data_IF_284720152234
#
_entry.id   IF_284720152234
#
_cell.length_a   1.000
_cell.length_b   1.000
_cell.length_c   1.000
_cell.angle_alpha   90.00
_cell.angle_beta   90.00
_cell.angle_gamma   90.00
#
_symmetry.space_group_name_H-M   'P 1'
#
loop_
_entity.id
_entity.type
_entity.pdbx_description
1 polymer ?
#
# COMPACT_ATOMS: atom_id res chain seq x y z
N UNK A 1 -8.03 -32.39 -2.08
CA UNK A 1 -6.15 -32.21 -2.14
C UNK A 1 -5.89 -31.57 -1.15
N UNK A 2 -4.52 -31.98 -1.04
CA UNK A 2 -3.38 -30.95 -0.17
C UNK A 2 -2.93 -29.81 -0.48
N UNK A 3 -2.24 -28.36 0.31
CA UNK A 3 -1.64 -27.54 -0.37
C UNK A 3 0.07 -27.60 -1.04
N UNK A 4 0.33 -28.65 -0.35
CA UNK A 4 1.87 -29.28 -0.92
C UNK A 4 1.40 -30.36 -2.02
N UNK A 5 0.48 -30.79 -2.36
CA UNK A 5 0.10 -31.83 -3.60
C UNK A 5 0.05 -30.44 -4.83
N UNK A 6 -0.64 -29.15 -4.43
CA UNK A 6 -1.47 -28.39 -5.67
C UNK A 6 0.21 -27.93 -6.03
N UNK A 7 0.66 -27.53 -4.98
CA UNK A 7 2.12 -27.15 -5.45
C UNK A 7 3.47 -27.56 -6.04
N UNK A 8 2.84 -29.16 -5.87
CA UNK A 8 3.76 -30.02 -6.76
C UNK A 8 3.66 -30.21 -8.18
N UNK A 9 1.93 -30.08 -8.38
CA UNK A 9 1.00 -30.00 -10.06
C UNK A 9 1.35 -28.28 -10.81
N UNK A 10 1.93 -27.02 -9.51
CA UNK A 10 1.93 -26.31 -10.38
C UNK A 10 3.42 -25.90 -10.93
N UNK A 11 3.90 -26.94 -10.25
CA UNK A 11 5.68 -27.05 -10.88
C UNK A 11 6.19 -27.80 -11.89
N UNK A 12 4.68 -28.38 -12.20
CA UNK A 12 4.84 -29.03 -13.36
C UNK A 12 4.87 -28.38 -14.43
N UNK A 13 5.69 -28.66 -15.67
CA UNK A 13 5.67 -27.68 -16.47
C UNK A 13 4.65 -28.36 -17.70
N UNK A 14 4.38 -29.46 -17.79
CA UNK A 14 3.31 -30.33 -19.00
C UNK A 14 2.21 -30.68 -17.62
N UNK A 15 1.60 -29.92 -17.05
CA UNK A 15 0.74 -30.20 -16.00
C UNK A 15 -0.18 -29.58 -17.33
N UNK A 16 -1.10 -29.95 -17.26
CA UNK A 16 -2.73 -28.84 -17.72
C UNK A 16 -3.22 -28.16 -17.14
N UNK A 17 -2.99 -27.05 -17.13
CA UNK A 17 -3.59 -25.48 -16.48
C UNK A 17 -4.79 -25.48 -17.16
N UNK A 18 -6.14 -25.45 -16.21
CA UNK A 18 -7.55 -24.51 -16.63
C UNK A 18 -7.69 -24.05 -15.52
N UNK A 19 -8.27 -22.59 -15.69
CA UNK A 19 -8.49 -20.94 -15.11
C UNK A 19 -10.03 -21.21 -15.79
N UNK A 20 -10.53 -21.00 -14.38
CA UNK A 20 -11.98 -20.85 -14.48
C UNK A 20 -12.20 -19.58 -13.89
N UNK A 21 -13.26 -18.59 -14.18
CA UNK A 21 -13.34 -17.06 -14.35
C UNK A 21 -15.05 -16.98 -13.73
N UNK A 22 -15.59 -16.86 -12.42
CA UNK A 22 -16.07 -16.47 -11.88
C UNK A 22 -17.08 -15.09 -12.56
N UNK A 23 -17.13 -14.92 -12.85
CA UNK A 23 -17.56 -12.66 -13.23
C UNK A 23 -19.25 -12.30 -13.08
N UNK A 24 -18.74 -11.82 -11.79
CA UNK A 24 -20.46 -11.14 -11.37
C UNK A 24 -20.83 -10.25 -12.04
N UNK A 25 -22.00 -10.07 -11.62
CA UNK A 25 -22.91 -8.40 -12.22
C UNK A 25 -24.19 -8.68 -11.99
N UNK A 26 -24.90 -7.15 -11.88
CA UNK A 26 -25.67 -7.24 -11.39
C UNK A 26 -27.55 -7.63 -11.36
N UNK A 27 -27.09 -8.95 -12.39
CA UNK A 27 -28.45 -10.01 -12.49
C UNK A 27 -27.60 -11.66 -12.35
N UNK A 28 -26.49 -11.42 -12.27
CA UNK A 28 -25.85 -12.75 -11.98
C UNK A 28 -24.64 -13.15 -11.97
N UNK A 29 -23.69 -14.41 -12.27
CA UNK A 29 -22.46 -14.89 -12.45
C UNK A 29 -22.15 -15.79 -13.54
N UNK A 30 -21.49 -15.24 -14.78
CA UNK A 30 -21.20 -15.55 -16.32
C UNK A 30 -20.06 -16.17 -15.97
N UNK A 31 -19.69 -17.43 -16.28
CA UNK A 31 -18.76 -18.17 -16.09
C UNK A 31 -18.10 -18.86 -17.13
N UNK A 32 -16.64 -18.56 -16.97
CA UNK A 32 -15.72 -18.82 -18.31
C UNK A 32 -14.47 -19.74 -18.34
N UNK A 33 -13.97 -19.87 -18.64
CA UNK A 33 -12.41 -20.79 -19.07
C UNK A 33 -11.83 -20.75 -20.27
N UNK A 34 -10.65 -21.03 -20.04
CA UNK A 34 -9.15 -21.27 -21.25
C UNK A 34 -9.57 -22.36 -21.61
N UNK A 35 -10.49 -23.57 -20.97
CA UNK A 35 -10.54 -24.84 -21.72
C UNK A 35 -11.54 -25.22 -21.18
N UNK A 36 -12.71 -26.39 -22.50
CA UNK A 36 -13.93 -26.84 -21.62
C UNK A 36 -13.57 -27.81 -19.81
N UNK A 37 -14.85 -26.74 -19.54
CA UNK A 37 -15.12 -27.53 -18.06
C UNK A 37 -16.40 -27.80 -17.69
N UNK A 38 -17.04 -28.70 -17.00
CA UNK A 38 -18.18 -28.74 -16.19
C UNK A 38 -18.12 -29.52 -15.28
N UNK A 39 -18.70 -28.52 -13.91
CA UNK A 39 -18.57 -28.83 -12.57
C UNK A 39 -19.23 -30.32 -12.35
N UNK A 40 -18.19 -31.56 -11.06
CA UNK A 40 -18.68 -32.33 -11.21
C UNK A 40 -20.51 -32.60 -10.29
N UNK A 41 -20.82 -33.80 -10.33
CA UNK A 41 -22.29 -33.96 -9.77
C UNK A 41 -22.10 -33.68 -8.31
N UNK A 42 -21.15 -33.12 -7.58
CA UNK A 42 -21.18 -33.48 -6.27
C UNK A 42 -20.28 -32.26 -5.83
N UNK A 43 -20.06 -31.11 -7.13
CA UNK A 43 -19.60 -29.74 -6.71
C UNK A 43 -21.01 -28.77 -6.48
N UNK A 44 -20.59 -27.78 -5.75
CA UNK A 44 -21.23 -26.79 -5.44
C UNK A 44 -21.37 -25.23 -6.79
N UNK A 45 -21.94 -24.83 -7.59
CA UNK A 45 -23.07 -25.91 -8.24
C UNK A 45 -22.90 -27.00 -9.14
N UNK A 46 -23.56 -27.84 -9.12
CA UNK A 46 -23.49 -28.87 -9.64
C UNK A 46 -23.66 -29.11 -11.23
N UNK A 47 -23.30 -30.22 -11.99
CA UNK A 47 -23.15 -29.50 -13.63
C UNK A 47 -23.07 -28.72 -14.12
N UNK A 48 -22.20 -27.70 -13.76
CA UNK A 48 -22.36 -26.26 -14.93
C UNK A 48 -21.37 -26.47 -15.34
N UNK A 49 -21.62 -25.57 -16.77
CA UNK A 49 -20.67 -25.52 -17.69
C UNK A 49 -19.82 -23.85 -17.77
N UNK A 50 -18.61 -24.42 -17.85
CA UNK A 50 -17.77 -23.18 -18.18
C UNK A 50 -17.58 -23.13 -19.46
N UNK A 51 -17.75 -21.70 -19.48
CA UNK A 51 -17.93 -21.65 -21.35
C UNK A 51 -16.09 -21.15 -21.59
N UNK A 52 -15.53 -22.01 -22.65
CA UNK A 52 -14.54 -22.31 -22.92
C UNK A 52 -14.07 -20.67 -24.25
N UNK A 53 -14.13 -19.57 -23.40
CA UNK A 53 -14.10 -18.39 -24.30
C UNK A 53 -12.81 -17.74 -23.90
N UNK A 54 -12.35 -17.91 -22.57
CA UNK A 54 -11.17 -17.42 -22.46
C UNK A 54 -9.80 -17.41 -23.16
N UNK A 55 -9.21 -16.30 -23.69
CA UNK A 55 -7.84 -16.23 -24.37
C UNK A 55 -6.81 -16.07 -23.00
N UNK A 56 -5.91 -17.21 -23.89
CA UNK A 56 -4.86 -18.29 -22.91
C UNK A 56 -4.50 -16.89 -21.88
N UNK A 57 -4.30 -15.79 -22.48
CA UNK A 57 -3.27 -14.76 -21.71
C UNK A 57 -4.00 -13.60 -20.56
N UNK A 58 -4.43 -14.60 -19.68
CA UNK A 58 -4.42 -13.12 -18.80
C UNK A 58 -2.95 -12.48 -17.49
N UNK A 59 -2.80 -11.56 -18.11
CA UNK A 59 -1.32 -11.38 -17.51
C UNK A 59 -1.34 -10.52 -15.84
N UNK A 60 -1.21 -10.93 -14.84
CA UNK A 60 -1.63 -10.40 -13.56
C UNK A 60 -0.29 -9.97 -13.38
N UNK A 61 0.05 -8.35 -13.14
CA UNK A 61 1.64 -7.66 -12.54
C UNK A 61 0.87 -7.08 -11.20
N UNK A 62 1.70 -7.33 -10.42
CA UNK A 62 1.57 -6.55 -9.13
C UNK A 62 3.44 -5.92 -8.79
N UNK A 63 2.83 -4.90 -8.36
CA UNK A 63 4.47 -3.61 -8.29
C UNK A 63 4.30 -3.02 -6.67
N UNK A 64 5.73 -3.30 -6.23
CA UNK A 64 5.91 -1.92 -5.16
C UNK A 64 5.65 -1.26 -4.74
N UNK A 65 5.75 0.62 -6.39
CA UNK A 65 5.52 1.51 -6.54
C UNK A 65 4.15 1.80 -6.43
N UNK A 66 3.06 1.00 -5.80
CA UNK A 66 2.03 1.10 -5.54
C UNK A 66 1.17 1.58 -6.79
N UNK A 67 1.84 1.46 -7.86
CA UNK A 67 1.12 1.93 -9.57
C UNK A 67 0.60 0.82 -9.65
N UNK A 68 -0.76 0.03 -9.87
CA UNK A 68 -1.07 -1.51 -10.17
C UNK A 68 -1.45 -0.79 -11.87
N UNK A 69 -0.91 -1.60 -12.45
CA UNK A 69 -0.78 -2.01 -14.37
C UNK A 69 -2.15 -2.60 -14.48
N UNK A 70 -3.58 -2.67 -14.59
CA UNK A 70 -4.75 -3.11 -14.90
C UNK A 70 -4.45 -4.14 -15.99
N UNK A 71 -4.85 -5.64 -15.59
CA UNK A 71 -4.80 -6.68 -16.37
C UNK A 71 -6.08 -6.65 -17.10
N UNK A 72 -6.42 -6.89 -18.32
CA UNK A 72 -7.51 -7.16 -18.72
C UNK A 72 -7.80 -8.64 -19.31
N UNK A 73 -9.23 -8.80 -18.98
CA UNK A 73 -9.61 -10.14 -19.28
C UNK A 73 -10.25 -10.23 -20.99
N UNK A 74 -9.45 -10.85 -22.01
CA UNK A 74 -10.05 -10.88 -23.15
C UNK A 74 -10.84 -12.51 -23.16
N UNK A 75 -11.71 -11.79 -24.12
CA UNK A 75 -12.44 -13.22 -24.43
C UNK A 75 -13.02 -13.11 -25.44
N UNK A 76 -12.85 -14.40 -26.15
CA UNK A 76 -13.26 -14.88 -27.58
C UNK A 76 -14.85 -14.76 -27.81
N UNK A 77 -14.95 -13.73 -28.69
CA UNK A 77 -16.58 -13.69 -28.60
C UNK A 77 -16.46 -13.70 -30.49
N UNK A 78 -17.57 -14.67 -30.51
CA UNK A 78 -17.88 -15.47 -31.74
C UNK A 78 -19.09 -15.00 -32.04
N UNK A 79 -19.90 -14.30 -31.13
CA UNK A 79 -21.11 -13.62 -31.14
C UNK A 79 -22.15 -14.16 -30.38
N UNK A 80 -21.71 -14.88 -29.34
CA UNK A 80 -22.91 -15.87 -28.22
C UNK A 80 -22.95 -14.99 -27.17
N UNK A 81 -21.12 -13.77 -27.19
CA UNK A 81 -21.51 -13.24 -25.59
C UNK A 81 -22.21 -11.50 -25.66
N UNK A 82 -22.64 -11.78 -27.62
CA UNK A 82 -23.18 -10.04 -27.22
C UNK A 82 -24.30 -9.53 -26.46
N UNK A 83 -25.03 -10.49 -26.02
CA UNK A 83 -25.71 -10.09 -25.10
C UNK A 83 -25.23 -9.54 -23.35
N UNK A 84 -24.21 -9.56 -23.25
CA UNK A 84 -23.72 -9.24 -22.11
C UNK A 84 -22.95 -7.84 -22.09
N UNK A 85 -23.40 -7.33 -23.00
CA UNK A 85 -23.13 -5.59 -23.48
C UNK A 85 -24.57 -5.01 -22.55
N UNK A 86 -25.66 -5.78 -22.05
CA UNK A 86 -26.62 -5.60 -21.18
C UNK A 86 -26.22 -5.15 -19.99
N UNK A 87 -25.45 -6.00 -19.34
CA UNK A 87 -25.15 -6.15 -17.67
C UNK A 87 -24.47 -5.43 -17.36
N UNK A 88 -24.80 -5.16 -15.82
CA UNK A 88 -23.95 -4.15 -14.90
C UNK A 88 -22.55 -5.04 -14.59
N UNK A 89 -21.71 -4.83 -14.53
CA UNK A 89 -20.16 -5.03 -14.48
C UNK A 89 -19.64 -4.63 -13.71
N UNK A 90 -19.58 -3.21 -13.60
CA UNK A 90 -18.87 -2.36 -13.26
C UNK A 90 -18.90 -2.65 -11.45
N UNK A 91 -17.81 -3.20 -10.51
CA UNK A 91 -17.85 -3.17 -9.23
C UNK A 91 -17.84 -4.20 -8.47
N UNK A 92 -18.71 -5.05 -9.81
CA UNK A 92 -19.09 -6.42 -9.27
C UNK A 92 -17.53 -7.70 -8.82
N UNK A 93 -17.88 -8.58 -8.60
CA UNK A 93 -16.59 -9.10 -8.23
C UNK A 93 -16.21 -10.61 -9.12
N UNK A 94 -15.12 -10.68 -9.55
CA UNK A 94 -14.29 -11.44 -10.41
C UNK A 94 -13.17 -12.68 -9.42
N UNK A 95 -13.86 -14.00 -9.68
CA UNK A 95 -13.30 -14.84 -8.71
C UNK A 95 -12.08 -15.58 -10.06
N UNK A 96 -10.95 -15.78 -10.10
CA UNK A 96 -10.36 -16.79 -10.63
C UNK A 96 -9.70 -17.49 -9.81
N UNK A 97 -9.46 -19.11 -9.96
CA UNK A 97 -9.27 -20.21 -9.94
C UNK A 97 -8.59 -20.84 -10.79
N UNK A 98 -7.28 -22.04 -10.75
CA UNK A 98 -6.52 -22.60 -11.20
C UNK A 98 -6.66 -24.01 -10.81
N UNK A 99 -6.61 -25.07 -11.80
CA UNK A 99 -6.78 -26.35 -11.07
C UNK A 99 -6.62 -26.82 -12.43
N UNK A 100 -6.16 -28.12 -12.62
CA UNK A 100 -6.69 -29.27 -13.61
C UNK A 100 -7.79 -29.65 -13.96
N UNK A 101 -8.00 -29.85 -15.34
CA UNK A 101 -9.41 -30.24 -15.65
C UNK A 101 -10.13 -31.60 -15.33
N UNK A 102 -9.16 -32.43 -14.68
CA UNK A 102 -9.89 -33.71 -14.36
C UNK A 102 -10.23 -33.30 -12.50
N UNK A 103 -10.01 -32.61 -12.01
CA UNK A 103 -10.48 -32.08 -10.65
C UNK A 103 -11.58 -31.43 -9.99
N UNK A 104 -12.33 -32.42 -9.24
CA UNK A 104 -13.74 -31.35 -8.91
C UNK A 104 -13.21 -29.94 -8.08
N UNK A 105 -14.54 -28.79 -8.48
CA UNK A 105 -14.16 -27.62 -8.30
C UNK A 105 -13.63 -27.53 -6.87
N UNK A 106 -13.90 -28.51 -5.81
CA UNK A 106 -13.62 -27.55 -4.33
C UNK A 106 -12.05 -27.84 -4.67
N UNK A 107 -11.12 -28.69 -5.51
CA UNK A 107 -9.35 -28.32 -5.48
C UNK A 107 -8.97 -27.76 -6.23
N UNK A 108 -10.23 -26.92 -6.94
CA UNK A 108 -9.52 -25.45 -7.49
C UNK A 108 -9.39 -24.44 -6.38
N UNK A 109 -7.70 -23.93 -6.61
CA UNK A 109 -7.68 -23.01 -5.76
C UNK A 109 -7.43 -21.56 -6.54
N UNK A 110 -8.39 -20.82 -5.82
CA UNK A 110 -8.86 -19.55 -5.87
C UNK A 110 -7.01 -18.85 -6.27
N UNK A 111 -7.10 -18.27 -7.05
CA UNK A 111 -5.55 -17.42 -7.88
C UNK A 111 -5.38 -15.91 -7.90
N UNK A 112 -6.85 -15.51 -7.75
CA UNK A 112 -7.00 -14.45 -7.93
C UNK A 112 -8.49 -13.31 -7.37
N UNK A 113 -8.70 -12.54 -6.81
CA UNK A 113 -10.11 -11.97 -6.30
C UNK A 113 -10.14 -10.59 -6.87
N UNK A 114 -10.82 -10.14 -7.52
CA UNK A 114 -10.73 -8.53 -8.28
C UNK A 114 -11.99 -7.93 -8.95
N UNK A 115 -12.16 -6.85 -8.94
CA UNK A 115 -13.36 -5.92 -9.37
C UNK A 115 -13.94 -5.98 -10.78
N UNK A 116 -14.59 -6.16 -11.26
CA UNK A 116 -15.02 -6.16 -13.10
C UNK A 116 -14.31 -4.57 -12.61
N UNK A 117 -14.00 -3.91 -14.13
CA UNK A 117 -13.97 -2.36 -14.75
C UNK A 117 -15.14 -2.18 -15.61
N UNK A 118 -15.89 -3.00 -15.92
CA UNK A 118 -16.77 -3.56 -17.18
C UNK A 118 -16.10 -3.27 -18.54
N UNK A 119 -17.09 -3.20 -19.50
CA UNK A 119 -16.57 -4.17 -20.62
C UNK A 119 -15.71 -2.99 -21.32
N UNK A 120 -14.54 -2.93 -21.79
CA UNK A 120 -13.13 -1.64 -22.20
C UNK A 120 -13.57 -1.95 -23.83
N UNK A 121 -13.94 -2.86 -24.61
CA UNK A 121 -14.04 -3.15 -25.88
C UNK A 121 -14.93 -4.25 -26.30
N UNK A 122 -15.57 -4.13 -27.14
CA UNK A 122 -16.04 -4.90 -27.96
C UNK A 122 -16.12 -5.49 -29.61
N UNK A 123 -15.00 -5.90 -29.73
CA UNK A 123 -14.93 -5.70 -31.26
C UNK A 123 -15.40 -7.31 -32.21
N UNK A 124 -15.18 -7.65 -33.15
CA UNK A 124 -16.20 -8.29 -33.98
C UNK A 124 -15.39 -10.43 -33.19
N UNK A 125 -14.53 -9.97 -32.93
CA UNK A 125 -13.94 -11.86 -32.33
C UNK A 125 -13.58 -11.43 -30.97
N UNK A 126 -13.68 -10.82 -30.20
CA UNK A 126 -12.93 -10.04 -29.21
C UNK A 126 -14.00 -9.02 -27.78
N UNK A 127 -14.22 -9.74 -27.16
CA UNK A 127 -14.73 -8.74 -26.00
C UNK A 127 -13.69 -8.94 -24.66
N UNK A 128 -13.76 -7.43 -23.93
CA UNK A 128 -12.40 -7.23 -23.26
C UNK A 128 -13.26 -6.35 -21.85
N UNK A 129 -12.87 -7.24 -21.00
CA UNK A 129 -13.48 -6.65 -19.61
C UNK A 129 -12.28 -6.23 -18.72
N UNK A 130 -12.37 -5.11 -18.19
CA UNK A 130 -11.11 -4.54 -17.90
C UNK A 130 -11.25 -5.12 -16.12
N UNK A 131 -10.14 -5.07 -15.08
CA UNK A 131 -9.49 -5.95 -14.28
C UNK A 131 -9.53 -4.42 -13.08
N UNK A 132 -10.51 -4.16 -12.16
CA UNK A 132 -9.81 -3.68 -11.15
C UNK A 132 -9.50 -4.75 -9.92
N UNK A 133 -8.28 -3.80 -9.16
CA UNK A 133 -7.50 -4.50 -8.03
C UNK A 133 -8.75 -3.71 -6.72
N UNK A 134 -8.64 -4.39 -5.68
CA UNK A 134 -10.23 -3.88 -4.34
C UNK A 134 -9.00 -2.61 -4.40
N UNK A 135 -7.73 -1.95 -4.65
CA UNK A 135 -7.38 -0.91 -4.27
C UNK A 135 -8.13 0.23 -4.51
N UNK A 136 -9.18 -0.09 -5.65
CA UNK A 136 -10.07 1.04 -6.11
C UNK A 136 -11.02 1.41 -4.59
N UNK A 137 -11.46 0.52 -4.07
CA UNK A 137 -11.97 0.51 -2.87
C UNK A 137 -11.66 2.03 -2.04
N UNK A 138 -10.16 1.51 -1.80
CA UNK A 138 -9.36 2.97 -0.81
C UNK A 138 -9.82 4.37 -1.46
N UNK A 139 -9.61 4.38 -2.68
CA UNK A 139 -9.96 5.60 -3.45
C UNK A 139 -11.48 6.38 -2.80
N UNK A 140 -12.74 5.80 -2.53
CA UNK A 140 -13.79 6.12 -1.65
C UNK A 140 -13.33 6.76 -0.68
N UNK A 141 -13.81 8.18 -0.55
CA UNK A 141 -13.91 8.71 0.74
C UNK A 141 -14.13 8.60 2.22
N UNK A 142 -13.89 8.46 3.44
CA UNK A 142 -13.97 8.36 4.32
C UNK A 142 -15.19 9.07 4.59
N UNK A 143 -16.47 8.95 4.80
CA UNK A 143 -17.42 9.09 5.56
C UNK A 143 -17.58 9.53 6.69
N UNK A 144 -17.51 10.91 7.31
CA UNK A 144 -17.90 11.53 8.25
C UNK A 144 -18.70 12.48 8.65
N UNK A 145 -19.19 12.64 9.98
CA UNK A 145 -19.82 13.78 10.92
C UNK A 145 -19.85 14.99 10.03
N UNK A 146 -20.61 15.84 9.28
CA UNK A 146 -20.66 17.43 8.90
C UNK A 146 -20.65 18.39 10.24
N UNK A 147 -19.68 19.14 10.24
CA UNK A 147 -19.84 19.89 11.96
C UNK A 147 -20.99 20.79 11.32
N UNK A 148 -21.37 21.70 12.36
CA UNK A 148 -22.52 23.02 12.08
C UNK A 148 -22.06 23.78 10.86
N UNK A 149 -20.56 24.00 10.48
CA UNK A 149 -20.48 24.88 9.39
C UNK A 149 -20.23 23.93 7.87
N UNK A 150 -20.99 22.90 7.97
CA UNK A 150 -20.78 21.81 6.64
C UNK A 150 -19.91 21.48 6.25
N UNK A 151 -18.68 21.82 7.18
CA UNK A 151 -17.39 20.58 6.52
C UNK A 151 -17.23 19.56 7.44
N UNK A 152 -16.90 18.48 7.02
CA UNK A 152 -16.38 17.13 7.79
C UNK A 152 -15.63 17.49 9.10
N UNK A 153 -15.96 16.53 10.20
CA UNK A 153 -15.15 16.80 11.34
C UNK A 153 -14.02 16.35 10.90
N UNK A 154 -12.89 16.85 11.55
CA UNK A 154 -11.65 16.40 11.28
C UNK A 154 -10.90 15.07 11.68
N UNK A 155 -10.07 14.38 10.88
CA UNK A 155 -9.73 13.24 11.10
C UNK A 155 -8.51 13.30 11.68
N UNK A 156 -8.20 12.23 13.10
CA UNK A 156 -6.76 12.46 13.54
C UNK A 156 -6.57 11.59 13.89
N UNK A 157 -5.23 10.95 13.47
CA UNK A 157 -4.81 9.41 13.87
C UNK A 157 -3.60 9.00 14.48
N UNK A 158 -3.19 8.67 15.59
CA UNK A 158 -1.89 8.42 16.66
C UNK A 158 -1.09 9.79 17.35
N UNK A 159 -0.13 10.61 17.07
CA UNK A 159 -0.26 11.66 18.10
C UNK A 159 -0.33 12.95 17.34
N UNK A 160 -0.62 13.56 17.68
CA UNK A 160 -0.63 15.32 17.05
C UNK A 160 -0.20 16.34 17.32
N UNK A 161 0.48 17.02 16.97
CA UNK A 161 1.12 18.84 17.90
C UNK A 161 0.14 19.63 17.27
N UNK A 162 -0.45 20.54 18.68
CA UNK A 162 -0.78 21.49 17.95
C UNK A 162 -1.93 22.00 16.62
N UNK A 163 -2.88 20.69 17.09
CA UNK A 163 -3.91 20.24 15.73
C UNK A 163 -5.19 21.38 16.01
N UNK A 164 -5.31 21.79 15.27
CA UNK A 164 -6.44 23.65 15.46
C UNK A 164 -7.77 22.37 15.85
N UNK A 165 -8.51 23.24 16.60
CA UNK A 165 -9.67 22.88 17.22
C UNK A 165 -11.30 23.55 16.67
N UNK A 166 -12.21 22.93 16.02
CA UNK A 166 -13.01 23.54 15.88
C UNK A 166 -14.25 23.89 16.50
N UNK A 167 -15.13 25.19 16.45
CA UNK A 167 -16.00 25.38 17.40
C UNK A 167 -17.15 24.67 17.10
N UNK A 168 -17.90 24.07 17.83
CA UNK A 168 -19.13 23.32 17.50
C UNK A 168 -20.75 23.85 17.99
N UNK A 169 -19.97 24.41 19.16
CA UNK A 169 -21.22 25.45 19.96
C UNK A 169 -20.64 26.91 20.68
N UNK A 170 -21.21 27.76 20.33
CA UNK A 170 -20.48 28.82 20.97
C UNK A 170 -21.02 28.97 22.38
N UNK A 171 -21.93 28.37 22.78
CA UNK A 171 -23.04 28.65 23.80
C UNK A 171 -22.06 28.07 25.25
N UNK A 172 -22.09 26.56 24.80
CA UNK A 172 -21.18 25.63 25.68
C UNK A 172 -20.16 25.58 25.25
N UNK A 173 -19.51 26.60 24.49
CA UNK A 173 -17.86 26.74 24.58
C UNK A 173 -17.43 25.19 23.95
N UNK A 174 -18.39 24.29 23.01
CA UNK A 174 -17.72 23.09 23.01
C UNK A 174 -17.34 23.08 21.31
N UNK A 175 -15.57 22.99 21.43
CA UNK A 175 -15.04 22.50 20.29
C UNK A 175 -14.59 20.70 20.02
N UNK A 176 -14.47 20.49 18.57
CA UNK A 176 -14.02 19.39 17.95
C UNK A 176 -12.58 19.42 17.66
N UNK A 177 -12.20 18.33 17.58
CA UNK A 177 -10.56 18.25 17.11
C UNK A 177 -9.91 16.86 16.21
N UNK A 178 -11.33 15.93 16.65
CA UNK A 178 -11.50 14.85 16.01
C UNK A 178 -12.50 14.24 16.07
N UNK A 179 -12.96 13.49 14.99
CA UNK A 179 -13.78 12.42 14.54
C UNK A 179 -14.28 11.46 15.26
N UNK A 180 -12.82 10.82 15.59
CA UNK A 180 -12.29 9.60 16.17
C UNK A 180 -12.30 9.56 17.86
N UNK A 181 -12.40 8.72 18.52
CA UNK A 181 -12.05 8.80 20.21
C UNK A 181 -10.70 9.27 20.81
N UNK A 182 -10.49 9.84 21.10
CA UNK A 182 -8.98 10.46 22.05
C UNK A 182 -8.48 10.16 23.13
N UNK A 183 -7.34 9.67 23.40
CA UNK A 183 -7.29 8.97 24.83
C UNK A 183 -6.36 10.41 25.25
N UNK A 184 -5.78 12.08 25.05
CA UNK A 184 -5.48 12.92 25.85
C UNK A 184 -5.65 13.68 24.85
N UNK A 185 -6.13 14.81 25.88
CA UNK A 185 -5.86 16.04 24.89
C UNK A 185 -4.88 17.03 25.63
N UNK A 186 -4.36 17.94 24.71
CA UNK A 186 -3.90 19.54 26.08
C UNK A 186 -4.35 20.83 25.03
N UNK A 187 -5.02 21.67 25.56
CA UNK A 187 -5.81 22.53 24.84
C UNK A 187 -5.02 23.94 25.14
N UNK A 188 -4.31 24.53 24.32
CA UNK A 188 -3.89 25.87 24.11
C UNK A 188 -4.80 26.88 23.26
N UNK A 189 -4.55 27.71 23.82
CA UNK A 189 -4.89 29.28 23.22
C UNK A 189 -3.67 29.48 21.79
N UNK A 190 -4.07 30.12 20.86
CA UNK A 190 -3.49 30.42 20.16
C UNK A 190 -2.44 31.23 19.90
N UNK A 191 -2.13 31.72 21.38
CA UNK A 191 -0.90 32.31 21.40
C UNK A 191 0.18 31.15 22.42
N UNK A 192 0.08 30.05 22.62
CA UNK A 192 0.38 28.85 23.20
C UNK A 192 -0.39 28.61 24.68
N UNK A 193 -0.49 29.21 25.48
CA UNK A 193 -0.64 29.35 27.17
C UNK A 193 -1.91 28.06 27.02
N UNK A 194 -1.29 26.94 27.83
CA UNK A 194 -2.37 25.78 28.20
C UNK A 194 -3.90 26.53 28.68
N UNK A 195 -5.45 26.06 28.25
CA UNK A 195 -6.85 26.30 28.61
C UNK A 195 -6.93 25.17 29.49
N UNK A 196 -7.74 25.30 30.97
CA UNK A 196 -8.23 24.42 31.17
C UNK A 196 -9.63 23.99 30.32
N UNK A 197 -10.19 22.79 30.60
CA UNK A 197 -10.99 22.10 29.66
C UNK A 197 -11.74 21.04 30.45
N UNK A 198 -13.16 20.81 30.31
CA UNK A 198 -13.61 19.38 30.63
C UNK A 198 -13.60 18.11 29.24
N UNK A 199 -12.89 17.35 29.51
CA UNK A 199 -12.50 16.42 28.74
C UNK A 199 -13.99 15.66 28.05
N UNK A 200 -14.04 15.52 26.87
CA UNK A 200 -15.17 14.48 26.22
C UNK A 200 -14.47 13.91 25.18
N UNK A 201 -13.77 12.86 25.49
CA UNK A 201 -12.67 11.95 24.61
C UNK A 201 -13.06 10.78 23.91
N UNK A 202 -14.21 10.36 24.29
CA UNK A 202 -15.10 9.71 23.69
C UNK A 202 -15.76 10.37 22.56
N UNK A 203 -15.89 11.41 21.89
CA UNK A 203 -16.39 11.89 20.96
C UNK A 203 -15.35 13.06 20.32
N UNK A 204 -13.93 13.05 20.45
CA UNK A 204 -12.69 13.45 20.21
C UNK A 204 -13.29 14.95 20.36
N UNK A 205 -13.53 15.40 21.35
CA UNK A 205 -14.19 16.87 21.42
C UNK A 205 -13.98 17.50 23.23
N UNK A 206 -14.09 18.48 23.12
CA UNK A 206 -13.61 18.93 24.93
C UNK A 206 -14.54 20.39 24.73
N UNK A 207 -14.79 20.93 26.07
CA UNK A 207 -15.55 22.31 26.48
C UNK A 207 -14.59 22.96 26.94
N UNK A 208 -14.05 24.39 26.35
CA UNK A 208 -12.98 25.30 27.09
C UNK A 208 -13.92 25.68 28.14
N UNK A 209 -13.34 26.34 29.33
CA UNK A 209 -13.34 26.69 30.62
C UNK A 209 -13.20 28.53 30.60
N UNK A 210 -12.80 29.01 29.36
CA UNK A 210 -12.64 29.90 29.05
C UNK A 210 -13.15 30.24 27.61
N UNK A 211 -13.46 31.67 27.34
CA UNK A 211 -13.26 31.98 26.13
C UNK A 211 -12.68 32.15 25.75
N UNK A 212 -11.57 32.24 24.75
CA UNK A 212 -10.49 32.94 23.71
C UNK A 212 -11.08 33.50 21.94
N UNK A 213 -10.42 34.75 22.09
CA UNK A 213 -10.61 35.43 20.70
C UNK A 213 -9.44 34.61 19.79
N UNK A 214 -8.88 34.04 19.91
CA UNK A 214 -7.92 33.39 18.91
C UNK A 214 -8.20 31.46 18.83
N UNK A 215 -7.95 31.37 17.49
CA UNK A 215 -8.54 29.97 17.39
C UNK A 215 -7.44 29.18 17.99
N UNK A 216 -8.51 27.78 18.91
CA UNK A 216 -8.09 27.40 20.10
C UNK A 216 -6.65 25.83 19.03
N UNK A 217 -5.73 25.57 19.59
CA UNK A 217 -5.06 24.74 19.33
C UNK A 217 -4.54 23.30 20.27
N UNK A 218 -4.59 21.99 19.50
CA UNK A 218 -4.59 20.75 20.73
C UNK A 218 -3.41 20.35 20.52
N UNK A 219 -2.67 19.35 21.59
CA UNK A 219 -1.49 18.53 21.35
C UNK A 219 -2.95 17.34 21.80
N UNK A 220 -3.08 16.15 20.89
CA UNK A 220 -3.69 15.28 20.56
C UNK A 220 -2.92 13.64 20.78
N UNK A 221 -3.78 13.16 21.51
CA UNK A 221 -2.89 11.59 21.82
C UNK A 221 -4.48 10.58 20.97
N UNK A 222 -4.32 9.88 19.94
CA UNK A 222 -5.33 9.28 19.90
C UNK A 222 -4.78 7.29 19.96
N UNK A 223 -5.82 6.69 19.77
CA UNK A 223 -5.10 5.36 20.26
C UNK A 223 -4.56 4.74 19.49
N UNK A 224 -4.58 4.54 17.78
CA UNK A 224 -3.79 4.14 16.79
C UNK A 224 -2.51 4.88 16.80
N UNK A 225 -1.76 4.31 17.16
CA UNK A 225 -0.13 5.61 17.04
C UNK A 225 0.89 4.86 16.10
N UNK A 226 0.70 3.81 15.86
CA UNK A 226 1.83 2.86 15.13
C UNK A 226 1.21 2.01 13.67
N UNK A 227 2.49 2.22 12.70
CA UNK A 227 1.82 1.92 11.29
C UNK A 227 0.50 0.63 11.11
N UNK A 228 1.04 -0.40 12.21
CA UNK A 228 0.23 -1.49 11.95
C UNK A 228 -0.85 -0.99 11.90
N UNK A 229 -1.05 -0.32 13.64
CA UNK A 229 -2.46 -0.04 14.26
C UNK A 229 -3.04 0.89 12.98
N UNK A 230 -2.71 1.72 12.28
CA UNK A 230 -3.69 2.48 11.84
C UNK A 230 -3.98 1.68 9.91
N UNK A 231 -2.58 0.80 9.63
CA UNK A 231 -3.11 -0.39 8.75
C UNK A 231 -4.16 -0.77 8.51
N UNK A 232 -4.94 -1.79 9.75
CA UNK A 232 -5.46 -2.55 10.03
C UNK A 232 -7.03 -1.39 10.25
N UNK A 233 -6.79 -0.25 11.17
CA UNK A 233 -8.10 0.54 10.84
C UNK A 233 -8.67 0.78 9.85
N UNK A 234 -7.69 1.24 8.61
CA UNK A 234 -8.18 1.26 7.35
C UNK A 234 -8.35 0.12 6.60
N UNK A 235 -7.97 -0.78 6.81
CA UNK A 235 -8.22 -2.49 6.57
C UNK A 235 -9.88 -2.65 6.63
N UNK A 236 -10.09 -1.91 8.11
CA UNK A 236 -11.82 -2.16 9.05
C UNK A 236 -12.68 -1.08 8.58
N UNK A 237 -12.15 -0.20 8.01
CA UNK A 237 -12.96 1.03 7.38
C UNK A 237 -13.35 0.15 5.80
N UNK A 238 -12.32 -0.35 5.13
CA UNK A 238 -13.04 -1.04 3.48
C UNK A 238 -13.14 -2.29 3.92
N UNK A 239 -13.71 -2.81 4.88
CA UNK A 239 -13.90 -4.24 4.88
C UNK A 239 -13.07 -5.30 4.11
N UNK A 240 -11.71 -4.78 4.13
CA UNK A 240 -10.21 -5.86 3.53
C UNK A 240 -9.84 -6.28 4.85
N UNK A 241 -9.57 -7.31 4.61
CA UNK A 241 -8.31 -8.14 5.52
C UNK A 241 -7.05 -7.62 5.48
N UNK A 242 -6.12 -7.20 6.50
CA UNK A 242 -4.82 -7.03 6.34
C UNK A 242 -4.14 -8.75 6.08
N UNK A 243 -3.00 -8.56 5.26
CA UNK A 243 -2.62 -10.14 5.29
C UNK A 243 -1.35 -10.37 6.41
N UNK A 244 -1.85 -11.17 7.05
CA UNK A 244 -1.10 -11.32 8.51
C UNK A 244 0.13 -12.72 8.05
N UNK A 245 1.10 -12.19 7.73
CA UNK A 245 2.04 -13.19 6.70
C UNK A 245 2.25 -14.36 6.92
N UNK A 246 2.44 -15.34 5.77
CA UNK A 246 2.48 -16.81 5.93
C UNK A 246 4.79 -16.47 6.22
N UNK A 247 5.03 -18.01 6.12
CA UNK A 247 6.46 -17.71 6.46
C UNK A 247 7.79 -17.18 5.70
N UNK A 248 7.58 -16.73 5.00
CA UNK A 248 8.25 -15.83 3.80
C UNK A 248 8.39 -14.50 3.79
N UNK A 249 7.50 -13.71 4.61
CA UNK A 249 6.85 -12.62 4.00
C UNK A 249 6.51 -11.70 5.27
N UNK A 250 6.38 -12.06 6.71
CA UNK A 250 6.23 -11.19 7.62
C UNK A 250 7.55 -10.33 7.82
N UNK A 251 7.55 -9.45 7.10
CA UNK A 251 8.27 -8.40 8.02
C UNK A 251 7.21 -7.32 8.73
N UNK A 252 7.53 -7.67 10.37
CA UNK A 252 6.70 -6.70 10.97
C UNK A 252 7.37 -5.13 11.12
N UNK A 253 5.98 -4.28 10.54
CA UNK A 253 6.09 -2.98 10.72
C UNK A 253 6.69 -2.37 11.97
N UNK A 254 7.36 -1.58 11.77
CA UNK A 254 7.98 -0.78 13.18
C UNK A 254 7.93 -0.26 14.22
N UNK A 255 7.41 -0.63 14.99
CA UNK A 255 6.56 0.02 16.40
C UNK A 255 7.46 2.01 16.41
N UNK A 256 6.85 2.56 15.45
CA UNK A 256 7.14 4.07 15.67
C UNK A 256 5.96 4.91 15.94
N UNK A 257 6.16 5.82 16.38
CA UNK A 257 4.71 7.05 16.73
C UNK A 257 4.24 7.68 15.45
N UNK A 258 3.38 7.65 15.08
CA UNK A 258 2.73 8.35 13.88
C UNK A 258 2.07 9.54 13.99
N UNK A 259 1.55 10.68 13.29
CA UNK A 259 0.57 12.02 13.74
C UNK A 259 0.13 12.21 12.76
N UNK A 260 -1.14 11.52 12.10
CA UNK A 260 -1.67 12.28 10.60
C UNK A 260 -3.00 12.69 10.95
N UNK A 261 -3.55 13.90 10.12
CA UNK A 261 -4.75 14.45 10.53
C UNK A 261 -4.97 15.59 8.96
N UNK A 262 -6.30 15.15 9.34
CA UNK A 262 -6.33 15.09 7.80
C UNK A 262 -8.31 16.35 8.05
N UNK A 263 -8.54 17.91 7.79
CA UNK A 263 -9.44 18.51 7.98
C UNK A 263 -10.48 18.26 6.89
N UNK A 264 -10.11 18.37 5.57
CA UNK A 264 -10.92 18.08 4.40
C UNK A 264 -11.06 16.17 3.99
N UNK A 265 -11.83 16.07 2.83
CA UNK A 265 -12.01 14.94 2.51
C UNK A 265 -10.72 13.91 2.52
N UNK A 266 -10.68 12.93 2.91
CA UNK A 266 -9.46 11.56 2.86
C UNK A 266 -9.94 10.46 2.85
N UNK A 267 -9.04 9.93 1.98
CA UNK A 267 -9.14 8.73 0.84
C UNK A 267 -8.18 7.33 1.76
N UNK A 268 -8.56 6.61 1.69
CA UNK A 268 -7.69 5.03 2.63
C UNK A 268 -6.34 5.31 1.65
N UNK A 269 -6.64 5.55 0.56
CA UNK A 269 -5.24 5.51 -0.43
C UNK A 269 -4.23 6.33 0.70
N UNK A 270 -5.15 7.64 0.70
CA UNK A 270 -4.20 8.96 0.82
C UNK A 270 -3.38 8.50 2.70
N UNK A 271 -4.32 7.46 3.52
CA UNK A 271 -3.45 7.56 4.67
C UNK A 271 -2.65 6.68 4.62
N UNK A 272 -2.59 5.60 3.40
CA UNK A 272 -2.21 4.50 3.27
C UNK A 272 -0.32 5.08 2.55
N UNK A 273 -0.62 5.85 1.98
CA UNK A 273 0.58 6.70 1.33
C UNK A 273 1.22 7.50 2.31
N UNK A 274 0.62 8.07 3.32
CA UNK A 274 1.02 9.00 4.03
C UNK A 274 1.90 8.10 5.66
N UNK A 275 1.49 6.68 5.40
CA UNK A 275 2.22 6.12 6.70
C UNK A 275 3.42 5.37 5.73
N UNK A 276 3.06 4.92 4.29
CA UNK A 276 4.23 4.16 3.68
C UNK A 276 5.29 5.50 3.72
N UNK A 277 5.15 6.57 3.64
CA UNK A 277 5.96 7.48 3.23
C UNK A 277 6.71 7.56 4.57
N UNK A 278 6.32 7.42 5.53
CA UNK A 278 6.58 7.62 6.85
C UNK A 278 7.72 6.36 7.20
N UNK A 279 7.08 5.47 7.28
CA UNK A 279 7.94 4.31 6.99
C UNK A 279 9.36 3.80 6.11
N UNK A 280 9.06 4.73 5.11
CA UNK A 280 9.96 4.33 3.68
C UNK A 280 9.74 2.96 2.70
N UNK A 281 8.21 2.72 2.91
CA UNK A 281 7.61 1.33 2.42
C UNK A 281 6.44 1.45 1.53
N UNK A 282 6.07 0.73 1.30
CA UNK A 282 4.89 0.71 0.40
C UNK A 282 3.76 -0.47 1.03
N UNK A 283 2.85 -0.52 -0.09
CA UNK A 283 1.44 -0.92 -0.21
C UNK A 283 0.97 -2.02 -1.15
N UNK A 284 0.61 -3.15 -1.01
CA UNK A 284 0.20 -3.35 -2.16
C UNK A 284 -1.41 -4.06 -1.74
N UNK A 285 -2.40 -4.43 -2.63
CA UNK A 285 -3.07 -5.69 -2.59
C UNK A 285 -3.01 -7.10 -3.04
N UNK A 286 -2.86 -8.02 -2.04
CA UNK A 286 -2.30 -9.51 -3.09
C UNK A 286 -3.43 -9.82 -3.60
N UNK A 287 -3.17 -10.89 -4.51
CA UNK A 287 -3.93 -11.67 -5.05
C UNK A 287 -4.94 -12.00 -4.28
N UNK A 288 -5.17 -12.33 -3.42
CA UNK A 288 -6.19 -12.71 -2.43
C UNK A 288 -7.36 -11.60 -1.78
N UNK A 289 -6.91 -10.12 -2.32
CA UNK A 289 -7.63 -9.31 -2.26
C UNK A 289 -7.56 -8.54 -0.81
N UNK A 290 -6.06 -9.28 0.19
CA UNK A 290 -5.68 -8.66 1.10
C UNK A 290 -4.84 -7.93 1.46
N UNK A 291 -4.72 -6.57 2.07
CA UNK A 291 -4.19 -5.31 2.39
C UNK A 291 -2.38 -5.53 3.08
N UNK A 292 -1.70 -5.51 2.13
CA UNK A 292 0.18 -5.64 2.34
C UNK A 292 0.66 -4.73 2.63
N UNK A 293 1.76 -4.07 4.05
CA UNK A 293 2.14 -3.37 3.80
C UNK A 293 3.60 -3.50 4.00
N UNK A 294 4.72 -2.95 3.43
CA UNK A 294 6.01 -3.48 3.46
C UNK A 294 7.00 -2.23 3.97
N UNK A 295 8.05 -2.22 4.96
CA UNK A 295 8.87 -1.63 4.31
C UNK A 295 10.07 -1.84 3.60
N UNK A 296 10.72 -0.60 2.68
CA UNK A 296 11.21 -1.07 1.79
C UNK A 296 12.87 -1.59 2.51
N UNK A 297 13.26 -2.65 2.69
CA UNK A 297 14.28 -2.85 3.37
C UNK A 297 15.97 -3.70 1.92
N UNK A 298 17.33 -3.87 2.80
CA UNK A 298 18.28 -4.33 2.06
C UNK A 298 17.89 -6.20 2.19
N UNK A 299 17.86 -6.50 1.21
CA UNK A 299 17.75 -8.31 1.62
C UNK A 299 18.91 -8.70 2.17
N UNK A 300 18.93 -9.14 3.27
CA UNK A 300 20.00 -10.36 3.76
C UNK A 300 20.10 -11.32 3.80
N UNK A 301 18.92 -12.60 3.45
CA UNK A 301 18.97 -13.27 3.40
C UNK A 301 18.24 -13.54 1.71
N UNK A 302 18.73 -14.67 1.33
CA UNK A 302 17.90 -15.39 -0.37
C UNK A 302 16.59 -15.96 0.02
N UNK A 303 15.28 -15.66 -0.18
CA UNK A 303 14.26 -16.90 -0.13
C UNK A 303 14.38 -17.10 -1.84
N UNK A 304 14.81 -16.58 -2.31
CA UNK A 304 14.75 -17.90 -4.12
C UNK A 304 16.16 -17.92 -4.82
N UNK A 305 17.00 -18.76 -5.00
CA UNK A 305 17.97 -18.63 -6.02
C UNK A 305 17.44 -19.24 -7.80
N UNK A 306 17.40 -18.19 -8.78
CA UNK A 306 17.31 -18.40 -9.69
C UNK A 306 18.86 -18.48 -10.62
N UNK A 307 18.70 -19.97 -11.39
CA UNK A 307 19.29 -20.26 -12.20
C UNK A 307 19.87 -19.82 -13.14
N UNK A 308 20.85 -19.93 -14.93
CA UNK A 308 20.58 -19.67 -15.58
C UNK A 308 19.58 -20.20 -17.00
N UNK A 309 19.21 -21.10 -16.13
CA UNK A 309 18.30 -22.11 -17.18
C UNK A 309 16.85 -21.81 -16.47
N UNK A 310 16.68 -21.09 -15.35
CA UNK A 310 15.24 -20.61 -14.91
C UNK A 310 15.06 -19.29 -15.87
N UNK A 311 16.00 -19.02 -16.31
CA UNK A 311 16.13 -17.62 -17.70
C UNK A 311 15.76 -17.86 -18.65
N UNK A 312 14.72 -17.10 -19.26
CA UNK A 312 14.65 -16.80 -20.67
C UNK A 312 15.60 -16.24 -21.38
N UNK A 313 16.53 -17.17 -22.30
CA UNK A 313 17.34 -16.38 -23.15
C UNK A 313 17.41 -15.17 -23.96
N UNK A 314 18.47 -13.78 -23.43
CA UNK A 314 18.05 -12.76 -23.62
C UNK A 314 17.61 -12.05 -23.26
N UNK A 315 16.30 -12.43 -21.89
CA UNK A 315 15.60 -11.67 -21.32
C UNK A 315 16.47 -10.23 -20.22
N UNK A 316 17.08 -10.74 -19.70
CA UNK A 316 18.11 -9.76 -18.58
C UNK A 316 18.35 -8.61 -19.23
N UNK A 317 17.76 -7.52 -18.96
CA UNK A 317 18.19 -5.97 -19.38
C UNK A 317 18.05 -5.20 -18.35
N UNK A 318 18.97 -3.95 -18.51
CA UNK A 318 18.88 -3.01 -17.46
C UNK A 318 18.24 -2.03 -17.14
N UNK A 319 17.07 -1.48 -16.69
CA UNK A 319 16.10 -0.75 -17.28
C UNK A 319 16.36 0.35 -17.15
N UNK A 320 17.18 0.72 -15.55
CA UNK A 320 17.01 1.87 -14.27
C UNK A 320 17.92 1.76 -13.93
N UNK A 321 19.03 2.97 -13.76
CA UNK A 321 20.21 3.25 -12.88
C UNK A 321 19.68 4.49 -11.64
N UNK A 322 19.99 4.08 -10.61
CA UNK A 322 19.99 5.22 -9.64
C UNK A 322 20.75 5.96 -9.01
N UNK A 323 20.95 7.13 -9.45
CA UNK A 323 22.23 7.76 -8.19
C UNK A 323 22.29 7.83 -6.53
N UNK A 324 23.43 8.05 -5.87
CA UNK A 324 23.05 7.80 -4.80
C UNK A 324 22.52 9.27 -4.40
N UNK A 325 22.34 9.65 -2.66
CA UNK A 325 21.85 10.09 -2.97
C UNK A 325 23.03 11.33 -2.27
N UNK A 326 22.70 12.61 -2.10
CA UNK A 326 24.18 13.45 -1.82
C UNK A 326 23.69 13.71 0.05
N UNK A 327 22.75 14.27 -0.04
CA UNK A 327 22.13 14.25 1.59
C UNK A 327 20.40 13.85 1.79
N UNK A 328 19.84 14.05 2.75
CA UNK A 328 18.71 13.48 3.30
C UNK A 328 17.96 14.59 4.03
N UNK A 329 17.23 15.07 4.00
CA UNK A 329 16.45 16.05 5.03
C UNK A 329 14.95 15.12 4.88
N UNK A 330 14.61 14.65 6.57
CA UNK A 330 13.59 14.27 7.06
C UNK A 330 13.20 15.46 7.52
N UNK A 331 11.47 15.48 7.44
CA UNK A 331 11.01 16.46 8.02
C UNK A 331 9.97 15.40 9.14
N UNK A 332 9.77 16.37 10.37
CA UNK A 332 8.93 15.14 11.24
C UNK A 332 8.12 15.71 12.20
N UNK A 333 7.34 15.58 12.63
CA UNK A 333 6.54 16.46 14.12
C UNK A 333 5.92 17.75 13.39
N UNK A 334 5.20 17.41 12.68
CA UNK A 334 4.67 18.16 12.06
C UNK A 334 3.92 19.21 12.75
N UNK A 335 3.23 20.57 13.18
CA UNK A 335 2.83 21.23 14.02
C UNK A 335 1.23 21.79 12.77
N UNK A 336 0.42 21.95 13.15
CA UNK A 336 -1.30 22.00 12.15
C UNK A 336 -1.26 23.36 13.05
N UNK A 337 -0.96 23.96 13.01
CA UNK A 337 -1.14 25.38 13.82
C UNK A 337 0.03 26.48 14.00
N UNK A 338 1.21 26.58 13.19
CA UNK A 338 2.31 27.68 13.80
C UNK A 338 1.50 28.79 14.21
N UNK A 339 2.47 29.72 14.92
CA UNK A 339 1.89 30.43 15.85
C UNK A 339 3.15 31.48 15.90
N UNK A 340 2.73 32.95 15.40
CA UNK A 340 3.55 33.42 15.09
C UNK A 340 3.80 35.08 16.45
N UNK A 341 2.91 34.62 17.30
CA UNK A 341 2.41 35.45 18.19
C UNK A 341 2.57 35.01 19.73
N UNK A 342 3.50 34.55 20.04
CA UNK A 342 3.64 33.60 21.36
C UNK A 342 3.43 34.44 22.48
N UNK A 343 3.00 34.26 23.81
CA UNK A 343 2.84 34.98 24.85
C UNK A 343 4.19 34.94 26.01
N UNK A 344 4.62 35.99 26.17
CA UNK A 344 5.93 36.66 26.96
C UNK A 344 6.21 35.40 28.05
N UNK A 345 4.25 35.33 28.96
CA UNK A 345 5.36 34.06 29.71
C UNK A 345 5.69 33.12 29.47
N UNK A 346 5.72 32.16 28.00
CA UNK A 346 6.33 30.99 27.46
C UNK A 346 7.79 31.70 27.03
N UNK A 347 7.80 32.87 26.57
CA UNK A 347 8.89 33.00 25.99
C UNK A 347 9.98 33.34 27.26
N UNK A 348 9.81 33.59 28.20
CA UNK A 348 10.35 34.13 29.17
C UNK A 348 10.58 32.37 30.45
N UNK A 349 9.84 31.02 29.91
CA UNK A 349 10.07 30.06 30.91
C UNK A 349 10.21 28.75 30.09
N UNK A 350 9.78 29.02 29.08
CA UNK A 350 10.08 27.49 27.83
C UNK A 350 10.56 27.97 26.44
N UNK A 351 11.69 28.03 26.45
CA UNK A 351 12.47 28.80 25.23
C UNK A 351 12.23 27.07 23.68
N UNK A 352 12.54 26.40 24.58
CA UNK A 352 12.10 25.00 23.25
C UNK A 352 10.28 24.81 23.10
N UNK A 353 9.62 25.00 23.98
CA UNK A 353 8.36 25.23 23.55
C UNK A 353 7.49 26.19 22.50
N UNK A 354 8.44 27.73 22.82
CA UNK A 354 8.18 28.94 21.39
C UNK A 354 8.96 28.53 19.91
N UNK A 355 10.00 27.87 20.07
CA UNK A 355 10.37 26.97 18.55
C UNK A 355 9.67 26.00 18.42
N UNK A 356 9.04 25.20 19.11
CA UNK A 356 8.11 24.26 18.52
C UNK A 356 6.60 24.62 18.35
N UNK A 357 6.41 25.58 19.37
CA UNK A 357 4.90 26.49 18.36
C UNK A 357 4.72 27.26 17.52
N UNK A 358 6.14 27.71 16.56
CA UNK A 358 6.35 28.83 15.67
C UNK A 358 6.52 27.56 14.54
N UNK A 359 7.66 26.70 14.34
CA UNK A 359 7.64 26.31 13.54
C UNK A 359 6.70 24.93 12.75
N UNK A 360 6.30 25.30 12.02
CA UNK A 360 5.58 23.89 11.18
C UNK A 360 5.94 22.46 11.11
N UNK A 361 7.45 22.70 10.64
CA UNK A 361 8.09 20.79 10.74
C UNK A 361 9.01 20.96 11.52
N UNK A 362 9.75 20.11 12.35
CA UNK A 362 11.49 19.69 12.70
C UNK A 362 11.86 18.99 11.23
N UNK A 363 13.42 19.36 11.43
CA UNK A 363 13.78 18.28 10.72
C UNK A 363 15.44 17.97 11.08
N UNK A 364 15.35 16.44 10.60
CA UNK A 364 16.47 16.17 10.91
C UNK A 364 17.71 16.19 9.51
N UNK A 365 18.73 16.33 9.19
CA UNK A 365 19.92 16.28 7.87
C UNK A 365 20.54 15.63 8.21
N UNK A 366 21.20 14.90 7.53
CA UNK A 366 22.48 14.10 7.35
C UNK A 366 22.87 13.70 5.87
N UNK A 367 24.56 14.12 5.96
CA UNK A 367 24.79 13.88 4.33
C UNK A 367 25.24 12.40 4.65
N UNK A 368 25.58 12.08 2.89
CA UNK A 368 25.54 10.12 2.80
C UNK A 368 26.74 9.90 3.50
N UNK A 369 28.07 11.22 3.39
CA UNK A 369 29.24 11.13 4.19
C UNK A 369 29.68 10.65 5.47
N UNK A 370 28.65 11.08 6.12
CA UNK A 370 28.17 10.75 7.78
C UNK A 370 27.67 9.40 7.83
N UNK A 371 27.32 8.56 7.08
CA UNK A 371 26.74 7.11 7.32
C UNK A 371 27.54 6.62 6.49
N UNK A 372 28.25 6.70 5.23
CA UNK A 372 29.10 5.98 4.40
C UNK A 372 30.48 4.51 5.62
N UNK A 373 30.48 3.81 4.87
CA UNK A 373 31.72 2.81 4.99
C UNK A 373 32.50 2.68 4.54
N UNK A 374 33.83 1.98 4.33
CA UNK A 374 35.02 1.83 3.66
C UNK A 374 34.54 0.85 2.19
N UNK A 375 33.41 0.67 2.41
CA UNK A 375 33.11 -0.10 1.40
C UNK A 375 32.20 0.15 0.43
N UNK A 376 31.24 1.66 0.64
CA UNK A 376 30.61 2.26 -0.19
C UNK A 376 30.95 3.31 -1.17
N UNK A 377 30.33 3.45 -1.75
CA UNK A 377 30.78 4.41 -3.29
C UNK A 377 31.57 5.90 -2.66
N UNK A 378 32.22 6.43 -3.15
CA UNK A 378 32.94 8.04 -3.06
C UNK A 378 32.30 8.61 -3.92
N UNK A 379 31.09 9.58 -3.10
CA UNK A 379 30.55 10.87 -3.66
C UNK A 379 31.14 11.45 -4.58
N UNK A 380 32.89 11.51 -4.72
CA UNK A 380 32.86 12.65 -5.77
C UNK A 380 33.06 12.10 -6.99
N UNK A 381 32.80 10.83 -7.24
CA UNK A 381 32.43 10.33 -8.37
C UNK A 381 30.77 10.49 -9.26
N UNK A 382 30.18 11.03 -7.95
CA UNK A 382 28.94 11.41 -8.45
C UNK A 382 28.68 13.29 -8.30
N UNK A 383 29.32 13.79 -8.84
CA UNK A 383 29.40 14.97 -9.38
C UNK A 383 28.37 15.86 -9.49
N UNK A 384 26.81 15.17 -9.70
CA UNK A 384 25.38 15.16 -10.09
C UNK A 384 24.41 14.81 -9.20
N UNK A 385 24.97 13.81 -7.88
CA UNK A 385 24.27 13.28 -6.47
C UNK A 385 23.46 14.89 -5.88
N UNK A 386 21.86 14.53 -5.84
CA UNK A 386 21.04 15.74 -5.18
C UNK A 386 20.90 15.32 -4.05
N UNK A 387 20.90 16.20 -2.90
CA UNK A 387 20.12 16.81 -1.82
C UNK A 387 18.56 15.95 -1.37
N UNK A 388 18.42 14.92 -1.16
CA UNK A 388 16.37 14.65 -0.81
C UNK A 388 16.03 15.11 0.10
N UNK A 389 14.86 15.76 0.17
CA UNK A 389 14.00 16.60 1.39
C UNK A 389 12.87 15.52 1.35
N UNK A 390 12.59 14.97 2.11
CA UNK A 390 11.30 14.15 2.27
C UNK A 390 10.06 14.60 3.84
N UNK A 391 9.11 15.00 3.35
CA UNK A 391 8.23 15.21 4.64
C UNK A 391 7.46 13.90 4.95
N UNK A 392 7.46 13.34 6.37
CA UNK A 392 6.60 11.95 7.02
C UNK A 392 5.74 12.84 8.14
N UNK A 393 4.80 11.72 8.18
CA UNK A 393 4.28 11.89 9.58
C UNK A 393 4.70 11.40 10.88
N UNK A 394 5.99 10.88 11.24
CA UNK A 394 6.99 10.37 12.35
C UNK A 394 6.53 11.89 13.11
N UNK A 395 6.60 11.19 14.68
CA UNK A 395 6.29 12.48 15.90
C UNK A 395 7.58 12.72 16.38
N UNK A 396 8.22 11.33 16.20
CA UNK A 396 9.47 11.65 17.60
C UNK A 396 11.16 11.59 16.78
N UNK A 397 11.73 12.49 17.49
CA UNK A 397 13.10 12.67 16.89
C UNK A 397 14.15 11.79 16.34
N UNK A 398 14.44 10.45 17.36
CA UNK A 398 14.90 9.28 17.78
C UNK A 398 14.55 8.54 16.53
N UNK A 399 13.26 7.95 16.36
CA UNK A 399 12.79 7.61 15.26
C UNK A 399 12.68 8.11 13.52
N UNK A 400 12.72 9.39 13.87
CA UNK A 400 13.58 9.97 12.59
C UNK A 400 14.48 9.90 12.04
N UNK A 401 15.59 9.79 13.00
CA UNK A 401 17.08 10.04 12.91
C UNK A 401 17.14 8.20 12.55
N UNK A 402 16.71 7.07 13.38
CA UNK A 402 16.69 5.70 12.63
C UNK A 402 16.41 5.63 11.14
N UNK A 403 15.26 5.94 10.84
CA UNK A 403 14.80 5.73 9.35
C UNK A 403 15.81 7.20 7.99
N UNK A 404 15.98 8.00 8.48
CA UNK A 404 16.79 8.50 7.60
C UNK A 404 18.09 8.44 7.63
N UNK A 405 18.69 7.60 8.85
CA UNK A 405 20.20 6.41 8.16
C UNK A 405 19.94 5.74 7.84
N UNK A 406 19.08 4.91 7.92
CA UNK A 406 18.44 3.53 7.07
C UNK A 406 18.47 3.52 5.67
N UNK A 407 17.68 4.89 5.39
CA UNK A 407 17.29 5.43 3.81
C UNK A 407 18.78 5.66 3.02
N UNK A 408 19.25 6.66 3.93
CA UNK A 408 20.64 7.17 3.34
C UNK A 408 21.44 5.42 3.17
N UNK A 409 21.60 4.33 3.77
CA UNK A 409 22.51 3.48 3.60
C UNK A 409 21.87 2.35 2.45
N UNK A 410 20.17 2.83 2.26
CA UNK A 410 19.73 1.91 1.19
C UNK A 410 20.25 2.49 -0.41
N UNK A 411 20.47 3.82 -0.10
CA UNK A 411 21.15 4.97 -1.23
C UNK A 411 22.63 5.53 -1.84
N UNK A 412 23.43 4.28 -0.32
CA UNK A 412 24.92 4.69 -0.44
C UNK A 412 25.33 4.15 -1.69
N UNK A 413 25.18 3.08 -2.45
CA UNK A 413 25.22 2.77 -3.70
C UNK A 413 24.64 2.94 -4.37
N UNK A 414 25.22 2.88 -5.91
CA UNK A 414 24.12 3.06 -7.17
C UNK A 414 23.37 2.21 -7.12
N UNK A 415 22.53 2.28 -7.30
CA UNK A 415 21.47 1.29 -7.55
C UNK A 415 20.64 0.72 -9.07
N UNK A 416 20.47 -0.26 -9.13
CA UNK A 416 20.01 -1.10 -10.57
C UNK A 416 18.45 -1.66 -10.24
N UNK A 417 17.89 -1.29 -11.38
CA UNK A 417 16.75 -2.06 -11.35
C UNK A 417 16.79 -2.81 -12.88
N UNK A 418 16.58 -4.47 -12.70
CA UNK A 418 17.17 -5.12 -14.03
C UNK A 418 15.77 -5.82 -14.69
N UNK A 419 15.65 -5.81 -15.09
CA UNK A 419 13.95 -6.49 -16.11
C UNK A 419 14.48 -8.18 -16.22
N UNK A 420 13.82 -9.13 -16.51
CA UNK A 420 14.25 -10.31 -17.06
C UNK A 420 13.02 -10.92 -16.77
N UNK A 421 12.78 -12.28 -17.73
CA UNK A 421 11.82 -13.36 -17.93
C UNK A 421 12.07 -14.93 -17.29
N UNK A 422 11.48 -15.11 -16.14
CA UNK A 422 11.44 -16.45 -15.47
C UNK A 422 11.10 -17.56 -16.07
N UNK A 423 11.07 -18.70 -16.45
CA UNK A 423 10.40 -20.15 -16.61
C UNK A 423 9.89 -20.46 -14.28
N UNK A 424 9.36 -19.59 -13.95
CA UNK A 424 8.39 -20.00 -12.87
C UNK A 424 7.10 -20.38 -13.21
N UNK A 425 6.93 -20.93 -12.06
CA UNK A 425 5.42 -21.14 -11.69
C UNK A 425 4.67 -19.93 -11.00
N UNK A 426 3.30 -19.40 -11.91
CA UNK A 426 2.48 -18.50 -11.25
C UNK A 426 2.15 -18.24 -10.23
N UNK A 427 2.51 -16.82 -9.52
CA UNK A 427 1.93 -16.74 -7.95
C UNK A 427 3.26 -17.21 -7.01
N UNK A 428 4.35 -18.52 -7.39
CA UNK A 428 5.61 -18.29 -6.55
C UNK A 428 6.54 -17.10 -5.97
N UNK A 429 6.27 -16.05 -6.56
CA UNK A 429 7.08 -15.11 -6.39
C UNK A 429 6.14 -13.60 -6.03
N UNK A 430 6.28 -13.31 -5.51
CA UNK A 430 5.39 -11.99 -4.86
C UNK A 430 6.58 -10.60 -4.94
N UNK A 431 6.25 -9.35 -4.89
CA UNK A 431 7.29 -8.48 -4.73
C UNK A 431 7.44 -8.39 -3.24
N UNK A 432 8.76 -7.86 -3.04
CA UNK A 432 9.24 -8.03 -1.50
C UNK A 432 10.31 -8.95 -1.39
N UNK A 433 10.21 -9.75 -2.13
CA UNK A 433 11.02 -11.53 -2.24
C UNK A 433 12.31 -11.03 -2.31
N UNK A 434 13.17 -11.54 -1.66
CA UNK A 434 14.73 -11.41 -1.99
C UNK A 434 14.91 -12.49 -2.99
N UNK A 435 15.89 -12.37 -4.01
CA UNK A 435 15.87 -13.17 -4.90
C UNK A 435 17.61 -12.80 -5.53
N UNK A 436 18.23 -13.83 -5.68
CA UNK A 436 19.60 -14.19 -6.12
C UNK A 436 19.41 -14.76 -7.42
N UNK A 437 20.31 -14.00 -8.41
CA UNK A 437 19.83 -14.24 -10.08
C UNK A 437 21.86 -15.13 -10.09
N UNK A 438 21.64 -15.95 -10.08
CA UNK A 438 22.77 -16.73 -10.77
C UNK A 438 22.99 -16.80 -12.03
N UNK A 439 23.58 -15.41 -12.76
CA UNK A 439 24.42 -15.13 -13.96
C UNK A 439 25.29 -14.28 -13.87
N UNK A 440 26.16 -14.37 -15.04
CA UNK A 440 27.42 -13.12 -14.36
C UNK A 440 27.15 -12.14 -15.02
N UNK A 441 26.34 -11.54 -15.90
CA UNK A 441 25.97 -10.46 -16.24
C UNK A 441 25.31 -9.50 -14.52
N UNK A 442 24.69 -10.06 -13.81
CA UNK A 442 24.61 -9.91 -12.04
C UNK A 442 25.50 -9.84 -10.95
N UNK A 443 26.51 -10.27 -11.29
CA UNK A 443 27.41 -10.84 -9.98
C UNK A 443 26.96 -11.52 -8.89
N UNK A 444 26.33 -12.67 -9.42
CA UNK A 444 25.20 -13.45 -8.18
C UNK A 444 25.04 -12.37 -6.96
N UNK A 445 24.78 -11.09 -7.05
CA UNK A 445 24.37 -10.16 -5.72
C UNK A 445 22.34 -10.79 -5.59
N UNK A 446 22.57 -10.57 -4.31
CA UNK A 446 21.03 -10.48 -3.59
C UNK A 446 20.51 -9.22 -4.10
N UNK A 447 18.74 -9.23 -4.87
CA UNK A 447 17.98 -8.24 -5.01
C UNK A 447 16.38 -8.35 -4.56
N UNK A 448 16.10 -7.46 -4.93
CA UNK A 448 14.97 -7.52 -4.33
C UNK A 448 13.49 -7.31 -4.88
N UNK A 449 12.92 -8.07 -5.36
CA UNK A 449 11.80 -8.24 -6.44
C UNK A 449 10.88 -6.76 -6.43
N UNK A 450 10.76 -5.90 -7.22
CA UNK A 450 9.76 -4.77 -7.20
C UNK A 450 8.81 -4.38 -8.23
N UNK A 451 8.34 -5.96 -8.88
CA UNK A 451 7.14 -6.02 -10.36
C UNK A 451 7.53 -7.63 -10.50
N UNK A 452 6.07 -8.23 -10.08
CA UNK A 452 6.14 -9.38 -11.31
C UNK A 452 5.17 -9.76 -11.48
N UNK A 453 5.36 -9.74 -12.83
CA UNK A 453 4.20 -10.18 -14.11
C UNK A 453 4.06 -11.51 -14.49
N UNK A 454 2.84 -12.41 -13.87
CA UNK A 454 2.66 -13.76 -14.48
C UNK A 454 1.34 -14.05 -15.04
N UNK A 455 1.26 -14.50 -16.03
CA UNK A 455 0.72 -15.34 -16.99
C UNK A 455 0.22 -16.75 -16.24
N UNK A 456 -0.98 -17.01 -15.58
CA UNK A 456 -1.49 -18.63 -14.95
C UNK A 456 -1.62 -19.65 -15.85
N UNK A 457 -1.21 -19.41 -16.68
CA UNK A 457 -1.26 -20.32 -18.06
C UNK A 457 0.34 -20.58 -18.50
N UNK A 458 0.62 -19.33 -19.28
CA UNK A 458 2.11 -19.05 -19.85
C UNK A 458 3.56 -20.09 -18.96
N UNK A 459 3.09 -20.43 -17.94
CA UNK A 459 4.68 -20.75 -17.01
C UNK A 459 5.76 -19.73 -17.10
N UNK A 460 5.29 -18.61 -17.73
CA UNK A 460 6.28 -17.22 -17.61
C UNK A 460 6.19 -16.17 -16.74
N UNK A 461 7.21 -15.72 -16.27
CA UNK A 461 6.94 -14.66 -15.02
C UNK A 461 8.02 -13.83 -15.57
N UNK A 462 7.38 -11.81 -15.37
CA UNK A 462 8.21 -11.27 -15.84
C UNK A 462 9.21 -10.72 -14.18
N UNK A 463 9.99 -10.15 -14.49
CA UNK A 463 10.75 -9.87 -12.76
C UNK A 463 10.94 -8.30 -12.84
N UNK A 464 10.75 -7.13 -12.10
CA UNK A 464 11.92 -6.53 -12.36
C UNK A 464 12.64 -6.69 -10.65
N UNK A 465 14.05 -6.60 -10.75
CA UNK A 465 14.49 -6.98 -9.36
C UNK A 465 15.23 -5.42 -9.04
N UNK A 466 15.52 -5.26 -7.73
CA UNK A 466 16.22 -3.72 -7.77
C UNK A 466 17.22 -4.01 -6.72
N UNK A 467 18.69 -3.95 -7.19
CA UNK A 467 20.14 -4.43 -6.68
C UNK A 467 20.71 -3.30 -6.02
#
# INVERSE_FOLDING_TARGET
MTDQDFQRWLREPSAARLLLVDLHHAEGVERVANGAYITHPDDDPPNTPYLDVLSEAVDITQRLDAQPSWGDLALIDDGQLAHWRAYQWRGHEVVMRLGSPDWPLRDFRVIARQQSGAILSADRDRLTLGLYDRSALLDQPIEREALPNGEAAPLVLGRVFCAPAVRVDSQSLLYRVSWLPVTRLVVRDGNGPEIAHTSRYATGSFIARAYSPRALCCDVLEPHQTPAQIVQWVAAQYGLSVHSGGAAQAETLPEITLGLRYDGEVTGRQILDDVCQAIGGYWSIDINGQLRVQRLTMPEQVDLTLAADDLEQGSIQLDRLESPWRSLTLRYDRNYAPMNDIAGSIQDNQPALVERLSEEWRAVTRSLDDVTTEDDLDLNDFPLAQPKTLSTVLTQKAEAEQELIRRLRLHAKRREVWSMTAFLPPFELSPGVAVRVRHPALAERIGRVISVSASPTSGRTSLEIWY
#
